data_IF_212574029947
#
_entry.id   IF_212574029947
#
_cell.length_a   1.000
_cell.length_b   1.000
_cell.length_c   1.000
_cell.angle_alpha   90.00
_cell.angle_beta   90.00
_cell.angle_gamma   90.00
#
_symmetry.space_group_name_H-M   'P 1'
#
loop_
_entity.id
_entity.type
_entity.pdbx_description
1 polymer ?
#
# COMPACT_ATOMS: atom_id res chain seq x y z
N UNK A 1 45.83 -33.86 9.58
CA UNK A 1 45.83 -32.15 9.20
C UNK A 1 44.55 -31.61 8.83
N UNK A 2 43.43 -30.73 9.71
CA UNK A 2 42.22 -30.74 9.82
C UNK A 2 42.41 -29.71 8.83
N UNK A 3 41.83 -29.96 7.16
CA UNK A 3 41.24 -28.53 6.32
C UNK A 3 40.63 -27.74 7.37
N UNK A 4 41.20 -26.33 7.91
CA UNK A 4 40.27 -25.03 7.84
C UNK A 4 39.41 -25.03 6.87
N UNK A 5 38.47 -25.28 6.86
CA UNK A 5 37.44 -24.66 6.12
C UNK A 5 37.18 -23.32 6.63
N UNK A 6 37.16 -21.89 5.71
CA UNK A 6 37.18 -20.81 5.56
C UNK A 6 35.86 -20.97 6.44
N UNK A 7 35.45 -19.98 7.17
CA UNK A 7 34.22 -19.80 7.98
C UNK A 7 33.25 -18.39 7.06
N UNK A 8 32.96 -18.10 5.65
CA UNK A 8 32.26 -17.28 5.03
C UNK A 8 30.91 -17.04 6.10
N UNK A 9 31.53 -15.78 6.60
CA UNK A 9 29.90 -15.20 7.10
C UNK A 9 28.87 -15.76 6.49
N UNK A 10 28.11 -16.40 7.25
CA UNK A 10 26.58 -16.97 6.42
C UNK A 10 25.70 -14.94 6.35
N UNK A 11 25.52 -14.95 4.90
CA UNK A 11 24.67 -13.40 4.58
C UNK A 11 23.76 -13.22 6.22
N UNK A 12 23.40 -13.94 6.75
CA UNK A 12 22.44 -13.32 7.81
C UNK A 12 23.29 -12.81 8.74
N UNK A 13 24.71 -13.58 9.21
CA UNK A 13 25.72 -12.72 9.91
C UNK A 13 25.84 -11.04 10.17
N UNK A 14 26.34 -10.83 8.62
CA UNK A 14 26.60 -9.91 8.30
C UNK A 14 25.81 -9.01 8.14
N UNK A 15 24.37 -9.35 7.82
CA UNK A 15 23.15 -8.37 7.96
C UNK A 15 22.74 -7.93 9.64
N UNK A 16 22.79 -9.08 10.61
CA UNK A 16 22.80 -9.07 11.93
C UNK A 16 23.61 -7.79 12.42
N UNK A 17 24.84 -7.90 11.64
CA UNK A 17 25.90 -7.07 12.26
C UNK A 17 25.38 -5.40 11.84
N UNK A 18 25.57 -5.67 10.53
CA UNK A 18 25.21 -3.87 9.56
C UNK A 18 23.67 -3.26 10.47
N UNK A 19 22.69 -3.90 10.21
CA UNK A 19 21.27 -4.12 11.68
C UNK A 19 21.93 -3.50 12.74
N UNK A 20 22.75 -3.51 13.69
CA UNK A 20 23.13 -3.78 14.96
C UNK A 20 24.12 -2.16 14.84
N UNK A 21 24.79 -2.30 13.97
CA UNK A 21 25.61 -1.32 13.36
C UNK A 21 24.57 0.23 13.23
N UNK A 22 23.50 -0.07 12.17
CA UNK A 22 22.41 1.15 11.91
C UNK A 22 21.87 1.32 13.11
N UNK A 23 21.42 0.27 13.92
CA UNK A 23 20.68 0.52 15.03
C UNK A 23 21.39 1.34 16.48
N UNK A 24 22.32 1.20 16.37
CA UNK A 24 23.28 1.90 17.68
C UNK A 24 23.97 3.42 16.99
N UNK A 25 23.72 3.77 15.50
CA UNK A 25 24.10 5.08 15.11
C UNK A 25 22.75 5.63 15.31
N UNK A 26 21.40 5.20 15.18
CA UNK A 26 20.29 5.72 15.09
C UNK A 26 19.88 6.05 16.76
N UNK A 27 20.20 5.37 17.53
CA UNK A 27 19.86 5.41 19.06
C UNK A 27 20.66 6.60 19.50
N UNK A 28 21.96 6.77 19.16
CA UNK A 28 22.56 8.08 19.73
C UNK A 28 22.26 9.33 18.78
N UNK A 29 21.68 9.20 17.46
CA UNK A 29 20.81 10.53 16.92
C UNK A 29 19.97 10.71 17.73
N UNK A 30 18.52 9.75 18.00
CA UNK A 30 17.13 9.81 18.06
C UNK A 30 17.53 10.02 20.01
N UNK A 31 18.40 9.83 20.41
CA UNK A 31 19.00 10.19 21.84
C UNK A 31 17.67 9.43 22.60
N UNK A 32 17.08 7.82 22.16
CA UNK A 32 15.96 7.19 22.70
C UNK A 32 16.61 5.33 22.58
N UNK A 33 15.39 4.85 22.72
CA UNK A 33 16.00 3.44 22.92
C UNK A 33 14.94 3.24 21.37
N UNK A 34 15.54 2.24 20.63
CA UNK A 34 15.68 2.17 19.37
C UNK A 34 15.86 0.50 18.91
N UNK A 35 14.01 0.15 18.79
CA UNK A 35 14.02 -0.69 17.58
C UNK A 35 13.93 -1.21 16.64
N UNK A 36 15.02 -1.67 15.60
CA UNK A 36 15.04 -1.25 14.17
C UNK A 36 14.55 -3.04 13.40
N UNK A 37 13.91 -2.86 12.56
CA UNK A 37 13.22 -4.17 11.63
C UNK A 37 13.81 -3.56 10.35
N UNK A 38 14.91 -4.69 9.66
CA UNK A 38 15.34 -4.59 8.30
C UNK A 38 14.33 -5.16 6.62
N UNK A 39 13.74 -4.75 5.97
CA UNK A 39 13.04 -5.39 5.07
C UNK A 39 13.64 -4.87 3.77
N UNK A 40 12.52 -5.78 2.72
CA UNK A 40 13.03 -6.27 1.48
C UNK A 40 12.23 -5.44 0.63
N UNK A 41 11.35 -4.43 0.96
CA UNK A 41 9.71 -3.99 0.69
C UNK A 41 10.38 -3.06 -0.62
N UNK A 42 8.95 -3.46 -1.52
CA UNK A 42 8.95 -2.62 -2.72
C UNK A 42 8.72 -1.37 -3.01
N UNK A 43 7.59 -0.60 -1.90
CA UNK A 43 6.90 0.22 -2.02
C UNK A 43 7.34 1.63 -1.00
N UNK A 44 7.47 0.60 0.19
CA UNK A 44 8.26 1.37 1.47
C UNK A 44 9.09 0.94 2.00
N UNK A 45 10.23 2.45 2.23
CA UNK A 45 11.31 2.53 2.22
C UNK A 45 12.13 2.36 3.78
N UNK A 46 10.95 3.58 4.36
CA UNK A 46 10.79 3.44 5.71
C UNK A 46 9.38 3.42 6.51
N UNK A 47 9.47 3.26 7.23
CA UNK A 47 8.02 3.39 8.41
C UNK A 47 8.57 3.49 10.44
N UNK A 48 7.78 4.40 10.82
CA UNK A 48 8.31 4.62 12.53
C UNK A 48 6.96 5.07 12.94
N UNK A 49 7.11 4.49 14.35
CA UNK A 49 6.03 4.23 15.57
C UNK A 49 7.23 4.93 16.47
N UNK A 50 6.27 6.13 17.57
CA UNK A 50 7.00 6.40 18.96
C UNK A 50 6.01 5.48 19.59
N UNK A 51 6.57 4.40 20.48
CA UNK A 51 6.17 4.11 21.85
C UNK A 51 6.67 4.12 23.20
N UNK A 52 5.97 4.97 23.69
CA UNK A 52 6.91 5.96 25.30
C UNK A 52 8.16 6.62 24.50
N UNK A 53 8.77 5.57 25.39
CA UNK A 53 10.52 6.03 25.10
C UNK A 53 10.95 5.45 23.69
N UNK A 54 10.73 4.65 23.11
CA UNK A 54 11.30 3.70 22.08
C UNK A 54 10.99 3.74 21.14
N UNK A 55 12.03 4.61 19.80
CA UNK A 55 11.27 3.86 18.30
C UNK A 55 10.97 2.91 18.05
N UNK A 56 9.85 2.07 17.17
CA UNK A 56 10.19 1.59 16.40
C UNK A 56 10.28 1.69 15.26
N UNK A 57 11.76 0.89 13.77
CA UNK A 57 11.55 1.91 12.91
C UNK A 57 11.58 0.52 11.96
N UNK A 58 11.35 0.83 10.85
CA UNK A 58 11.36 -0.83 9.97
C UNK A 58 11.83 0.15 8.53
N UNK A 59 13.19 -0.09 8.29
CA UNK A 59 13.95 0.25 7.20
C UNK A 59 14.30 -1.02 5.99
N UNK A 60 14.22 -0.28 4.69
CA UNK A 60 14.64 -0.85 3.61
C UNK A 60 15.73 -1.60 4.12
N UNK A 61 16.63 -2.39 3.02
CA UNK A 61 18.19 -2.86 3.39
C UNK A 61 19.02 -2.09 3.05
N UNK A 62 18.62 -1.29 1.75
CA UNK A 62 19.15 -0.40 1.45
C UNK A 62 19.96 0.79 2.10
N UNK A 63 19.66 0.94 3.58
CA UNK A 63 19.80 1.57 4.22
C UNK A 63 21.17 1.26 5.55
N UNK A 64 21.46 0.40 5.28
CA UNK A 64 22.59 -0.88 6.45
C UNK A 64 23.67 -0.35 6.24
N UNK A 65 23.72 0.04 4.84
CA UNK A 65 25.21 0.81 4.59
C UNK A 65 25.16 2.58 4.11
N UNK A 66 24.32 3.02 4.70
CA UNK A 66 23.85 4.13 4.82
C UNK A 66 25.11 5.24 4.97
N UNK A 67 25.20 6.52 3.97
CA UNK A 67 26.59 6.96 4.76
C UNK A 67 25.89 8.37 5.30
N UNK A 68 26.64 8.73 6.52
CA UNK A 68 26.18 9.50 8.01
C UNK A 68 25.87 10.57 7.81
N UNK A 69 25.42 11.23 7.16
CA UNK A 69 24.54 12.76 6.74
C UNK A 69 23.09 11.74 6.49
N UNK A 70 23.04 10.58 5.56
CA UNK A 70 21.83 9.91 5.21
C UNK A 70 21.54 9.40 6.77
N UNK A 71 21.99 8.74 7.93
CA UNK A 71 21.98 8.46 9.24
C UNK A 71 21.13 9.85 10.08
N UNK A 72 22.01 10.87 9.76
CA UNK A 72 21.33 11.98 10.55
C UNK A 72 20.30 12.81 9.77
N UNK A 73 20.31 12.31 8.57
CA UNK A 73 18.61 12.68 7.76
C UNK A 73 17.54 11.80 8.29
N UNK A 74 17.94 10.62 8.66
CA UNK A 74 16.90 9.67 8.90
C UNK A 74 16.11 10.18 10.23
N UNK A 75 17.20 9.88 11.20
CA UNK A 75 17.27 10.50 12.66
C UNK A 75 16.14 11.77 12.77
N UNK A 76 16.53 13.01 12.08
CA UNK A 76 16.11 14.72 11.84
C UNK A 76 14.45 13.91 11.46
N UNK A 77 14.18 13.36 10.50
CA UNK A 77 13.23 12.88 9.69
C UNK A 77 12.00 12.32 10.57
N UNK A 78 12.82 11.84 11.48
CA UNK A 78 11.85 10.55 12.67
C UNK A 78 11.85 11.06 13.67
N UNK A 79 12.42 12.10 14.35
CA UNK A 79 12.05 13.09 15.46
C UNK A 79 11.10 14.21 15.05
N UNK A 80 11.11 15.14 14.54
CA UNK A 80 10.43 16.18 13.76
C UNK A 80 9.68 16.70 12.32
N UNK A 81 10.01 15.63 11.55
CA UNK A 81 9.09 15.38 10.14
C UNK A 81 9.71 16.63 9.10
N UNK A 82 11.49 16.62 9.72
CA UNK A 82 12.35 17.42 8.56
C UNK A 82 12.12 17.64 7.16
N UNK A 83 12.25 18.45 6.72
CA UNK A 83 12.02 18.76 5.37
C UNK A 83 12.77 18.73 4.62
N UNK A 84 14.24 19.08 5.03
CA UNK A 84 15.21 18.96 3.87
C UNK A 84 15.81 17.85 4.66
N UNK A 85 15.37 17.20 5.60
CA UNK A 85 15.93 15.76 5.54
C UNK A 85 15.31 14.55 4.84
N UNK A 86 13.77 15.13 4.53
CA UNK A 86 13.46 14.53 3.85
C UNK A 86 13.33 14.59 2.04
N UNK A 87 14.03 15.55 2.02
CA UNK A 87 14.84 15.77 0.34
C UNK A 87 15.79 15.17 0.23
N UNK A 88 16.51 14.56 0.96
CA UNK A 88 18.10 14.15 0.98
C UNK A 88 17.64 12.55 1.21
N UNK A 89 16.54 12.38 1.88
CA UNK A 89 16.32 10.79 2.09
C UNK A 89 16.16 10.54 0.59
N UNK A 90 14.95 11.18 -0.43
CA UNK A 90 14.50 11.07 -1.37
C UNK A 90 15.56 10.92 -2.07
N UNK A 91 16.29 12.02 -2.55
CA UNK A 91 17.32 11.65 -3.29
C UNK A 91 18.19 10.91 -2.94
N UNK A 92 18.75 9.91 -1.84
CA UNK A 92 19.17 8.73 -1.16
C UNK A 92 18.34 7.09 -1.83
N UNK A 93 17.20 7.28 -1.64
CA UNK A 93 16.13 6.24 -2.39
C UNK A 93 16.38 6.10 -3.70
N UNK A 94 16.18 7.53 -4.32
CA UNK A 94 16.20 7.43 -5.94
C UNK A 94 17.61 6.50 -6.36
N UNK A 95 18.92 7.05 -5.89
CA UNK A 95 20.38 7.00 -6.42
C UNK A 95 20.40 4.97 -6.28
N UNK A 96 19.19 4.88 -5.07
CA UNK A 96 19.59 3.32 -4.51
C UNK A 96 18.36 2.66 -5.18
N UNK A 97 17.72 2.84 -6.04
CA UNK A 97 16.45 2.09 -6.44
C UNK A 97 17.24 1.00 -7.09
N UNK A 98 17.75 0.57 -7.67
CA UNK A 98 18.75 -0.49 -7.98
C UNK A 98 18.44 -1.72 -7.06
N UNK A 99 18.51 -1.53 -5.67
CA UNK A 99 18.10 -2.43 -4.59
C UNK A 99 16.95 -2.45 -4.51
N UNK A 100 15.79 -2.28 -5.14
CA UNK A 100 14.48 -2.60 -4.79
C UNK A 100 14.59 -3.40 -5.89
N UNK A 101 13.73 -4.55 -5.46
CA UNK A 101 13.78 -6.15 -6.49
C UNK A 101 12.55 -5.36 -7.14
N UNK A 102 13.22 -5.85 -8.31
CA UNK A 102 12.03 -5.61 -9.34
C UNK A 102 10.92 -7.15 -9.56
N UNK A 103 9.65 -7.30 -8.90
CA UNK A 103 8.82 -8.20 -9.37
C UNK A 103 7.73 -7.68 -10.39
N UNK A 104 7.39 -8.92 -11.29
CA UNK A 104 6.15 -8.78 -12.60
C UNK A 104 4.70 -8.56 -11.28
N UNK A 105 4.27 -8.04 -11.87
CA UNK A 105 2.52 -7.91 -11.63
C UNK A 105 2.28 -9.46 -10.84
N UNK A 106 1.98 -10.48 -11.70
CA UNK A 106 2.12 -12.19 -11.19
C UNK A 106 2.94 -12.30 -10.15
N UNK A 107 4.16 -11.83 -9.67
CA UNK A 107 4.91 -12.10 -9.21
C UNK A 107 4.41 -11.74 -8.01
N UNK A 108 3.93 -10.24 -7.44
CA UNK A 108 3.63 -10.03 -7.03
C UNK A 108 2.27 -10.35 -6.37
N UNK A 109 0.93 -10.75 -7.26
CA UNK A 109 -0.38 -11.14 -7.40
C UNK A 109 -0.04 -12.25 -6.17
N UNK A 110 0.75 -13.43 -6.65
CA UNK A 110 1.00 -14.76 -5.93
C UNK A 110 1.25 -14.61 -4.41
N UNK A 111 1.43 -13.32 -4.04
CA UNK A 111 1.88 -13.28 -2.49
C UNK A 111 1.04 -12.61 -1.54
N UNK A 112 -0.22 -12.83 -2.35
CA UNK A 112 -1.75 -12.09 -2.07
C UNK A 112 -2.71 -13.05 -2.29
N UNK A 113 -3.23 -13.67 -0.85
CA UNK A 113 -4.37 -14.37 -0.67
C UNK A 113 -5.22 -13.45 -1.22
N UNK A 114 -5.84 -14.03 -1.88
CA UNK A 114 -7.04 -13.66 -3.06
C UNK A 114 -8.43 -14.30 -2.16
N UNK A 115 -8.94 -13.81 -1.73
CA UNK A 115 -11.11 -13.95 -1.10
C UNK A 115 -11.72 -12.76 -1.90
N UNK A 116 -12.57 -13.29 -2.99
CA UNK A 116 -13.12 -11.99 -3.82
C UNK A 116 -14.50 -12.75 -3.05
N UNK A 117 -14.96 -13.93 -2.70
CA UNK A 117 -16.18 -14.29 -2.42
C UNK A 117 -16.58 -13.83 -1.03
N UNK A 118 -17.49 -13.38 -0.64
CA UNK A 118 -18.16 -12.35 0.45
C UNK A 118 -19.19 -13.04 0.54
N UNK A 119 -19.95 -12.75 1.56
CA UNK A 119 -21.08 -13.28 2.47
C UNK A 119 -22.78 -12.56 1.58
N UNK A 120 -22.44 -12.11 0.93
CA UNK A 120 -23.47 -11.06 0.36
C UNK A 120 -23.22 -10.20 -1.38
N UNK A 121 -22.01 -10.46 -1.46
CA UNK A 121 -21.25 -10.16 -2.85
C UNK A 121 -20.20 -11.33 -3.14
N UNK A 122 -20.23 -11.74 -4.42
CA UNK A 122 -19.09 -12.47 -4.97
C UNK A 122 -18.24 -11.08 -6.23
N UNK A 123 -17.33 -10.87 -5.57
CA UNK A 123 -16.72 -9.65 -6.20
C UNK A 123 -15.96 -10.02 -7.76
N UNK A 124 -15.65 -11.33 -7.99
CA UNK A 124 -15.09 -12.34 -8.95
C UNK A 124 -15.87 -12.02 -9.69
N UNK A 125 -17.55 -12.75 -9.97
CA UNK A 125 -19.03 -12.66 -10.94
C UNK A 125 -19.01 -10.97 -11.00
N UNK A 126 -18.86 -9.90 -9.99
CA UNK A 126 -19.20 -8.75 -10.42
C UNK A 126 -17.82 -8.32 -11.21
N UNK A 127 -16.63 -8.27 -11.30
CA UNK A 127 -15.38 -7.90 -12.15
C UNK A 127 -15.71 -8.60 -13.09
N UNK A 128 -15.73 -9.92 -13.50
CA UNK A 128 -16.05 -11.08 -15.37
C UNK A 128 -17.08 -9.92 -15.78
N UNK A 129 -18.25 -9.47 -14.95
CA UNK A 129 -19.27 -9.33 -15.77
C UNK A 129 -19.11 -7.49 -16.53
N UNK A 130 -18.27 -6.99 -15.82
CA UNK A 130 -18.44 -5.41 -15.74
C UNK A 130 -17.08 -5.18 -17.02
N UNK A 131 -16.03 -6.17 -16.47
CA UNK A 131 -14.82 -6.69 -17.87
C UNK A 131 -15.54 -6.88 -19.53
N UNK A 132 -16.52 -8.02 -18.91
CA UNK A 132 -17.22 -8.27 -20.29
C UNK A 132 -17.78 -7.02 -20.94
N UNK A 133 -19.09 -5.97 -20.38
CA UNK A 133 -19.38 -5.41 -20.46
C UNK A 133 -19.10 -4.05 -21.19
N UNK A 134 -18.19 -3.72 -20.17
CA UNK A 134 -17.15 -2.15 -20.42
C UNK A 134 -15.82 -1.62 -20.91
N UNK A 135 -15.13 -3.15 -21.14
CA UNK A 135 -13.75 -3.31 -21.23
C UNK A 135 -14.00 -4.29 -22.49
N UNK A 136 -13.78 -5.10 -23.10
CA UNK A 136 -14.36 -6.03 -23.54
C UNK A 136 -12.73 -7.34 -23.09
N UNK A 137 -13.39 -7.75 -21.96
CA UNK A 137 -12.15 -8.58 -21.40
C UNK A 137 -11.12 -7.99 -20.87
N UNK A 138 -11.22 -6.90 -21.37
CA UNK A 138 -9.10 -6.67 -21.86
C UNK A 138 -9.18 -6.44 -20.43
N UNK A 139 -9.15 -6.30 -19.02
CA UNK A 139 -8.75 -5.77 -18.02
C UNK A 139 -8.14 -7.22 -17.33
N UNK A 140 -6.65 -7.24 -17.40
CA UNK A 140 -5.82 -8.37 -16.39
C UNK A 140 -5.67 -7.90 -15.28
N UNK A 141 -6.55 -7.99 -14.32
CA UNK A 141 -6.27 -7.46 -12.65
C UNK A 141 -7.33 -8.69 -11.91
N UNK A 142 -6.64 -8.99 -10.94
CA UNK A 142 -7.30 -9.93 -10.17
C UNK A 142 -7.88 -8.66 -9.28
N UNK A 143 -9.16 -9.11 -7.86
CA UNK A 143 -9.86 -8.46 -7.39
C UNK A 143 -10.52 -9.44 -6.01
N UNK A 144 -10.33 -8.71 -4.48
CA UNK A 144 -10.29 -9.76 -3.51
C UNK A 144 -10.85 -8.36 -2.40
N UNK A 145 -11.59 -8.90 -1.36
CA UNK A 145 -11.59 -8.07 -0.21
C UNK A 145 -10.22 -7.19 0.08
N UNK A 146 -10.46 -6.36 0.70
CA UNK A 146 -9.24 -5.69 1.39
C UNK A 146 -9.27 -6.44 2.84
N UNK A 147 -8.45 -5.89 3.81
CA UNK A 147 -8.18 -6.53 4.92
C UNK A 147 -8.94 -5.85 6.15
N UNK A 148 -9.94 -6.24 7.04
CA UNK A 148 -10.61 -6.02 7.98
C UNK A 148 -9.92 -4.73 8.49
N UNK A 149 -10.32 -3.39 8.78
CA UNK A 149 -9.83 -2.27 9.45
C UNK A 149 -9.21 -2.74 11.06
N UNK A 150 -7.63 -2.20 11.34
CA UNK A 150 -7.24 -2.39 12.44
C UNK A 150 -7.72 -1.15 13.20
N UNK A 151 -8.41 -0.29 12.60
CA UNK A 151 -9.10 0.69 14.06
C UNK A 151 -10.68 0.30 14.02
N UNK A 152 -10.71 0.43 15.43
CA UNK A 152 -12.32 0.15 15.88
C UNK A 152 -13.16 1.42 16.31
N UNK A 153 -12.61 3.04 16.42
CA UNK A 153 -13.05 4.04 16.44
C UNK A 153 -14.03 4.72 15.68
N UNK A 154 -14.79 5.69 15.17
CA UNK A 154 -15.27 6.76 14.61
C UNK A 154 -14.72 7.20 13.74
N UNK A 155 -14.89 7.04 11.80
CA UNK A 155 -14.12 7.28 11.23
C UNK A 155 -15.00 8.57 10.70
N UNK A 156 -14.11 9.45 9.80
CA UNK A 156 -14.68 10.70 8.88
C UNK A 156 -14.23 10.33 7.52
N UNK A 157 -13.94 9.10 7.29
CA UNK A 157 -13.75 8.95 5.76
C UNK A 157 -13.44 7.11 5.70
N UNK A 158 -14.14 6.94 4.45
CA UNK A 158 -13.93 5.25 4.04
C UNK A 158 -13.07 5.54 2.69
N UNK A 159 -12.11 4.38 2.04
CA UNK A 159 -11.79 4.01 1.26
C UNK A 159 -12.27 3.19 0.55
N UNK A 160 -13.64 2.96 -0.16
CA UNK A 160 -14.45 1.81 -0.84
C UNK A 160 -13.80 0.77 -1.59
N UNK A 161 -12.18 1.47 -2.29
CA UNK A 161 -11.84 0.61 -3.27
C UNK A 161 -10.63 0.96 -3.36
N UNK A 162 -9.52 0.25 -3.89
CA UNK A 162 -8.47 0.80 -4.40
C UNK A 162 -7.48 -0.02 -5.42
N UNK A 163 -7.23 0.20 -6.27
CA UNK A 163 -5.97 0.06 -7.20
C UNK A 163 -4.84 -0.54 -6.87
N UNK A 164 -4.45 -1.26 -7.38
CA UNK A 164 -2.58 -1.23 -7.23
C UNK A 164 -2.14 -1.78 -8.84
N UNK A 165 -1.53 -0.79 -8.96
CA UNK A 165 -0.48 -0.89 -10.91
C UNK A 165 0.19 -1.71 -10.94
N UNK A 166 0.78 -2.02 -9.32
CA UNK A 166 2.38 -3.27 -9.26
C UNK A 166 2.07 -4.40 -9.44
N UNK A 167 0.54 -4.49 -8.92
CA UNK A 167 0.35 -6.09 -8.49
C UNK A 167 -0.72 -6.11 -9.29
N UNK A 168 -1.41 -5.20 -10.06
CA UNK A 168 -2.80 -5.19 -10.62
C UNK A 168 -3.64 -6.00 -9.99
N UNK A 169 -3.98 -5.94 -8.76
CA UNK A 169 -5.11 -5.67 -7.88
C UNK A 169 -5.91 -4.98 -7.85
N UNK A 170 -6.92 -5.46 -7.21
CA UNK A 170 -8.36 -4.39 -7.29
C UNK A 170 -8.65 -4.99 -5.53
N UNK A 171 -8.84 -4.22 -4.89
CA UNK A 171 -9.29 -4.48 -2.95
C UNK A 171 -10.83 -3.07 -2.96
N UNK A 172 -11.43 -4.39 -2.74
CA UNK A 172 -12.80 -3.53 -2.38
C UNK A 172 -12.85 -3.94 -0.70
N UNK A 173 -13.14 -2.65 -0.50
CA UNK A 173 -13.51 -2.76 1.27
C UNK A 173 -14.87 -3.81 1.66
N UNK A 174 -14.20 -4.65 3.06
CA UNK A 174 -15.33 -5.57 3.64
C UNK A 174 -16.33 -4.93 4.72
N UNK A 175 -16.19 -3.21 4.50
CA UNK A 175 -17.63 -2.87 4.95
C UNK A 175 -18.51 -2.98 3.90
N UNK A 176 -18.42 -3.00 2.64
CA UNK A 176 -19.30 -3.14 1.26
C UNK A 176 -19.47 -4.78 1.18
N UNK A 177 -19.67 -5.98 1.75
CA UNK A 177 -20.19 -6.57 2.18
C UNK A 177 -20.93 -6.90 2.90
N UNK A 178 -21.99 -6.75 2.96
CA UNK A 178 -23.37 -6.53 3.63
C UNK A 178 -24.75 -6.71 3.17
N UNK A 179 -25.66 -7.15 3.75
CA UNK A 179 -27.06 -6.92 2.50
C UNK A 179 -27.85 -5.68 2.54
N UNK A 180 -27.63 -4.95 2.80
CA UNK A 180 -27.86 -3.43 3.09
C UNK A 180 -27.22 -2.70 2.31
N UNK A 181 -25.91 -3.53 1.37
CA UNK A 181 -25.37 -2.92 0.25
C UNK A 181 -26.08 -2.74 -0.91
N UNK A 182 -26.38 -2.53 -2.02
CA UNK A 182 -26.77 -3.18 -3.17
C UNK A 182 -26.25 -3.29 -4.04
N UNK A 183 -26.12 -4.20 -4.78
CA UNK A 183 -25.47 -4.79 -5.29
C UNK A 183 -24.83 -3.93 -7.00
N UNK A 184 -25.43 -3.15 -7.40
CA UNK A 184 -25.31 -1.70 -8.35
C UNK A 184 -24.32 -0.83 -7.43
N UNK A 185 -24.14 -0.39 -6.20
CA UNK A 185 -23.14 0.11 -5.95
C UNK A 185 -21.94 -0.39 -5.61
N UNK A 186 -21.91 -1.67 -5.57
CA UNK A 186 -20.84 -2.38 -5.42
C UNK A 186 -19.98 -2.94 -6.92
N UNK A 187 -21.05 -2.75 -7.82
CA UNK A 187 -20.60 -2.80 -9.27
C UNK A 187 -19.84 -1.04 -9.73
N UNK A 188 -20.73 -0.03 -9.02
CA UNK A 188 -20.35 1.00 -9.52
C UNK A 188 -18.44 1.38 -8.57
N UNK A 189 -18.29 0.94 -7.10
CA UNK A 189 -17.26 0.60 -7.27
C UNK A 189 -16.11 -0.22 -7.45
N UNK A 190 -16.34 -1.27 -7.95
CA UNK A 190 -15.58 -2.33 -8.75
C UNK A 190 -15.57 -1.33 -9.99
N UNK A 191 -16.15 -0.81 -10.95
CA UNK A 191 -16.16 -0.02 -12.12
C UNK A 191 -15.03 0.81 -11.87
N UNK A 192 -15.08 1.63 -10.98
CA UNK A 192 -14.31 2.76 -10.69
C UNK A 192 -13.12 1.91 -10.51
N UNK A 193 -12.76 1.23 -9.97
CA UNK A 193 -11.23 0.36 -9.74
C UNK A 193 -10.89 0.10 -11.04
N UNK A 194 -11.78 -0.44 -11.43
CA UNK A 194 -11.54 -0.95 -13.18
C UNK A 194 -11.02 0.22 -14.04
N UNK A 195 -11.54 1.18 -13.90
CA UNK A 195 -10.91 2.70 -14.63
C UNK A 195 -9.61 3.24 -13.92
N UNK A 196 -9.14 2.61 -12.74
CA UNK A 196 -7.88 3.06 -12.71
C UNK A 196 -6.15 2.12 -13.24
N UNK A 197 -6.81 0.88 -13.83
CA UNK A 197 -6.31 -0.22 -14.54
C UNK A 197 -6.50 0.83 -15.85
N UNK A 198 -7.21 1.52 -16.90
CA UNK A 198 -7.19 1.84 -17.86
C UNK A 198 -6.19 3.49 -17.97
N UNK A 199 -6.71 3.98 -17.10
CA UNK A 199 -6.07 5.45 -16.94
C UNK A 199 -5.34 4.93 -15.69
N UNK A 200 -3.96 4.93 -15.56
CA UNK A 200 -2.78 5.24 -15.46
C UNK A 200 -2.29 6.65 -14.35
N UNK A 201 -1.84 6.40 -13.31
CA UNK A 201 -1.72 7.66 -12.29
C UNK A 201 -0.80 8.43 -13.06
N UNK A 202 -1.62 9.29 -13.69
CA UNK A 202 -0.28 10.62 -13.87
C UNK A 202 0.34 11.56 -12.89
N UNK A 203 1.70 12.20 -13.38
CA UNK A 203 2.15 13.10 -12.57
C UNK A 203 0.85 14.71 -13.42
N UNK A 204 0.59 15.26 -12.20
CA UNK A 204 0.43 16.79 -12.70
C UNK A 204 1.05 18.05 -13.14
N UNK A 205 0.92 19.16 -13.24
CA UNK A 205 1.85 20.28 -13.55
C UNK A 205 3.14 20.36 -12.53
N UNK A 206 2.22 20.26 -11.17
CA UNK A 206 2.84 20.92 -10.20
C UNK A 206 3.72 19.68 -9.57
N UNK A 207 4.05 18.35 -9.91
CA UNK A 207 4.75 17.46 -9.85
C UNK A 207 3.70 16.70 -8.90
N UNK A 208 2.68 16.29 -8.76
CA UNK A 208 1.49 15.93 -7.95
C UNK A 208 1.10 14.93 -8.42
N UNK A 209 0.87 13.54 -8.01
CA UNK A 209 0.57 12.87 -8.23
C UNK A 209 -1.28 12.82 -9.16
N UNK A 210 -1.63 13.09 -10.10
CA UNK A 210 -3.37 12.40 -10.40
C UNK A 210 -4.06 11.67 -10.86
N UNK A 211 -4.77 11.05 -9.35
CA UNK A 211 -5.31 9.69 -9.23
C UNK A 211 -6.40 9.33 -10.24
N UNK A 212 -7.02 11.22 -10.44
CA UNK A 212 -8.68 11.19 -10.94
C UNK A 212 -8.05 11.96 -12.13
N UNK A 213 -7.53 11.72 -13.56
CA UNK A 213 -7.74 12.68 -14.02
C UNK A 213 -9.21 12.72 -14.94
N UNK A 214 -9.85 13.96 -15.62
CA UNK A 214 -10.74 14.10 -16.22
C UNK A 214 -11.27 13.29 -17.14
N UNK A 215 -10.54 12.73 -17.82
CA UNK A 215 -11.23 11.85 -18.87
C UNK A 215 -11.64 10.24 -17.90
N UNK A 216 -10.83 10.05 -16.77
CA UNK A 216 -11.89 8.98 -15.93
C UNK A 216 -12.66 9.43 -15.52
N UNK A 217 -12.79 10.36 -14.89
CA UNK A 217 -14.43 10.81 -14.14
C UNK A 217 -15.79 10.94 -15.32
N UNK A 218 -14.87 11.24 -16.39
CA UNK A 218 -16.36 11.31 -17.67
C UNK A 218 -16.50 9.84 -18.32
N UNK A 219 -15.63 8.73 -18.17
CA UNK A 219 -15.89 7.58 -18.34
C UNK A 219 -16.91 6.82 -17.09
N UNK A 220 -16.32 7.49 -15.39
CA UNK A 220 -16.67 7.02 -14.56
C UNK A 220 -18.60 6.87 -14.72
N UNK A 221 -19.31 8.26 -15.20
CA UNK A 221 -20.42 8.69 -15.81
C UNK A 221 -21.13 7.84 -16.34
N UNK A 222 -20.80 6.88 -17.30
CA UNK A 222 -20.73 6.05 -18.59
C UNK A 222 -21.52 4.37 -17.77
N UNK A 223 -20.88 4.54 -16.16
CA UNK A 223 -21.52 3.50 -15.39
C UNK A 223 -23.13 3.32 -15.19
N UNK A 224 -23.80 2.46 -16.15
CA UNK A 224 -25.26 2.29 -16.07
C UNK A 224 -26.08 2.93 -15.26
N UNK A 225 -25.92 2.70 -13.71
CA UNK A 225 -26.72 3.12 -12.33
C UNK A 225 -25.84 3.98 -11.92
N UNK A 226 -24.81 4.92 -12.68
CA UNK A 226 -24.07 6.18 -12.16
C UNK A 226 -24.65 7.12 -11.28
N UNK A 227 -25.94 7.69 -11.97
CA UNK A 227 -26.72 8.36 -10.88
C UNK A 227 -27.12 7.81 -9.35
N UNK A 228 -27.61 6.23 -9.63
CA UNK A 228 -28.47 6.05 -8.23
C UNK A 228 -27.18 5.65 -7.47
N UNK A 229 -26.12 4.99 -8.17
CA UNK A 229 -25.18 4.68 -7.25
C UNK A 229 -24.41 6.02 -6.27
N UNK A 230 -24.57 7.31 -7.24
CA UNK A 230 -24.25 8.45 -6.43
C UNK A 230 -25.23 8.75 -4.98
N UNK A 231 -26.14 8.98 -5.46
CA UNK A 231 -27.32 9.09 -5.08
C UNK A 231 -27.67 8.40 -3.51
N UNK A 232 -27.32 6.70 -3.53
CA UNK A 232 -27.00 5.94 -2.59
C UNK A 232 -26.47 6.01 -1.71
N UNK A 233 -24.90 6.76 -2.60
CA UNK A 233 -23.59 7.14 -1.37
C UNK A 233 -24.03 8.07 -0.47
N UNK A 234 -24.80 9.31 -0.96
CA UNK A 234 -25.27 10.42 -0.40
C UNK A 234 -25.94 10.05 1.12
N UNK A 235 -27.12 9.04 0.61
CA UNK A 235 -28.13 8.80 2.11
C UNK A 235 -27.02 7.50 2.82
N UNK A 236 -26.54 6.71 2.30
CA UNK A 236 -26.06 5.88 3.07
C UNK A 236 -24.35 5.62 3.67
N UNK A 237 -23.70 6.49 3.44
CA UNK A 237 -21.96 7.09 3.65
C UNK A 237 -22.22 6.94 5.69
N UNK A 238 -22.55 7.13 5.86
CA UNK A 238 -22.95 6.93 7.47
C UNK A 238 -22.74 5.41 8.41
N UNK A 239 -23.44 4.57 7.34
CA UNK A 239 -23.73 3.14 7.28
C UNK A 239 -22.32 2.58 7.33
N UNK A 240 -21.62 3.21 5.97
CA UNK A 240 -19.98 2.61 5.68
C UNK A 240 -19.19 3.14 7.19
N UNK A 241 -19.18 4.39 7.14
CA UNK A 241 -18.39 5.09 8.42
C UNK A 241 -18.49 4.07 9.78
N UNK A 242 -19.69 3.57 9.91
CA UNK A 242 -20.07 2.51 11.00
C UNK A 242 -20.04 1.42 11.04
N UNK A 243 -19.69 0.93 10.17
CA UNK A 243 -20.01 -0.55 9.73
C UNK A 243 -18.31 -1.19 10.33
N UNK A 244 -18.83 -2.04 11.27
CA UNK A 244 -17.90 -2.89 11.79
C UNK A 244 -17.60 -4.52 11.01
N UNK A 245 -16.53 -4.28 10.69
CA UNK A 245 -16.57 -5.49 9.67
C UNK A 245 -15.48 -6.58 10.64
N UNK A 246 -16.24 -7.35 11.40
CA UNK A 246 -16.12 -9.15 11.62
C UNK A 246 -14.75 -9.57 11.08
N UNK A 247 -13.63 -9.50 11.44
CA UNK A 247 -12.68 -10.78 10.41
C UNK A 247 -13.17 -12.70 10.55
N UNK A 248 -13.60 -13.34 9.74
CA UNK A 248 -13.79 -14.23 9.27
C UNK A 248 -12.28 -15.12 10.10
#
# INVERSE_FOLDING_TARGET
>A
MARQVPLVPEPNRLLKVWRRVLERRLRTRLRAKVALEIHDNTHTMLTFQRQRAMWRLRLHHMFLVAPDDVVQALASFVRKGDPDASVLLDKFIERNRVYIRRLSPAQMRKRIRLEPVGQHHDLERIYDRLNERYFDGRIDAAITYGPAPRVKGPRKSIKMGSYSADSKVIRIHPALDQPVVPRYFVEWIVFHEMLHHVYRTRKGDDGRRCIHPPELMEHEKQFHDYARAVAWERENLDLLLRARVTPA
#
